data_IF_667129181814
#
_entry.id   IF_667129181814
#
_cell.length_a   1.000
_cell.length_b   1.000
_cell.length_c   1.000
_cell.angle_alpha   90.00
_cell.angle_beta   90.00
_cell.angle_gamma   90.00
#
_symmetry.space_group_name_H-M   'P 1'
#
loop_
_entity.id
_entity.type
_entity.pdbx_description
1 polymer ?
#
# COMPACT_ATOMS: atom_id res chain seq x y z
N UNK A 1 -7.73 -21.99 -15.35
CA UNK A 1 -7.89 -21.67 -14.19
C UNK A 1 -8.04 -20.37 -13.99
N UNK A 2 -7.88 -19.71 -12.92
CA UNK A 2 -8.23 -17.87 -12.83
C UNK A 2 -6.97 -17.96 -11.79
N UNK A 3 -6.05 -16.66 -12.34
CA UNK A 3 -5.27 -16.20 -11.49
C UNK A 3 -5.46 -14.58 -11.20
N UNK A 4 -5.46 -13.93 -9.88
CA UNK A 4 -5.15 -12.75 -9.96
C UNK A 4 -4.06 -11.89 -9.21
N UNK A 5 -3.33 -11.11 -9.70
CA UNK A 5 -2.20 -10.14 -9.27
C UNK A 5 -2.97 -8.39 -8.75
N UNK A 6 -2.78 -8.90 -7.62
CA UNK A 6 -3.45 -7.57 -6.81
C UNK A 6 -2.38 -7.19 -6.18
N UNK A 7 -2.53 -5.65 -5.25
CA UNK A 7 -1.57 -5.47 -4.23
C UNK A 7 -1.65 -4.08 -4.57
N UNK A 8 -1.32 -3.39 -3.10
CA UNK A 8 -0.32 -2.07 -3.16
C UNK A 8 0.65 -1.81 -3.88
N UNK A 9 1.57 -2.93 -3.81
CA UNK A 9 3.18 -2.67 -4.37
C UNK A 9 3.00 -3.30 -5.94
N UNK A 10 2.69 -1.75 -6.55
CA UNK A 10 2.69 -1.75 -7.79
C UNK A 10 3.66 -2.71 -8.88
N UNK A 11 4.89 -2.22 -7.88
CA UNK A 11 6.16 -2.77 -8.92
C UNK A 11 6.09 -4.31 -8.94
N UNK A 12 5.68 -4.72 -7.73
CA UNK A 12 5.94 -6.33 -7.31
C UNK A 12 4.60 -6.77 -8.34
N UNK A 13 3.93 -6.69 -7.63
CA UNK A 13 2.62 -6.94 -8.63
C UNK A 13 2.58 -7.07 -10.04
N UNK A 14 3.06 -6.32 -10.61
CA UNK A 14 2.80 -6.15 -12.47
C UNK A 14 4.09 -6.83 -12.49
N UNK A 15 5.40 -6.68 -11.88
CA UNK A 15 6.38 -7.30 -12.17
C UNK A 15 6.33 -9.29 -12.22
N UNK A 16 5.52 -9.64 -11.38
CA UNK A 16 5.14 -11.05 -11.35
C UNK A 16 3.73 -11.42 -12.39
N UNK A 17 3.29 -10.53 -12.65
CA UNK A 17 2.40 -10.51 -13.77
C UNK A 17 2.85 -11.30 -14.61
N UNK A 18 3.85 -10.42 -14.99
CA UNK A 18 4.60 -10.37 -16.36
C UNK A 18 5.59 -11.39 -16.21
N UNK A 19 6.03 -11.94 -15.45
CA UNK A 19 7.03 -13.30 -15.46
C UNK A 19 6.09 -13.97 -15.67
N UNK A 20 4.85 -14.69 -14.85
CA UNK A 20 3.43 -14.82 -15.37
C UNK A 20 3.34 -15.37 -17.02
N UNK A 21 3.08 -14.19 -17.29
CA UNK A 21 2.51 -14.08 -18.74
C UNK A 21 3.85 -14.90 -19.78
N UNK A 22 5.16 -14.44 -19.75
CA UNK A 22 6.79 -14.59 -20.31
C UNK A 22 6.58 -16.55 -20.37
N UNK A 23 5.81 -17.14 -19.61
CA UNK A 23 5.91 -18.61 -19.20
C UNK A 23 4.88 -19.31 -20.79
N UNK A 24 4.27 -18.33 -21.16
CA UNK A 24 3.48 -18.88 -22.23
C UNK A 24 4.00 -18.19 -23.60
N UNK A 25 4.09 -18.81 -24.91
CA UNK A 25 4.64 -18.13 -26.06
C UNK A 25 3.39 -17.64 -26.62
N UNK A 26 2.55 -18.16 -26.56
CA UNK A 26 1.10 -17.06 -27.18
C UNK A 26 0.14 -16.90 -26.07
N UNK A 27 0.12 -15.44 -25.81
CA UNK A 27 -0.83 -14.96 -25.19
C UNK A 27 -1.69 -13.56 -25.50
N UNK A 28 -3.10 -14.03 -24.61
CA UNK A 28 -3.83 -13.03 -25.57
C UNK A 28 -3.87 -11.54 -24.78
N UNK A 29 -3.45 -10.59 -25.19
CA UNK A 29 -3.74 -9.71 -23.51
C UNK A 29 -4.72 -8.37 -24.33
N UNK A 30 -5.30 -7.72 -23.05
CA UNK A 30 -6.13 -6.92 -23.46
C UNK A 30 -6.09 -5.85 -22.12
N UNK A 31 -5.68 -4.73 -22.74
CA UNK A 31 -5.31 -3.72 -22.07
C UNK A 31 -6.55 -2.99 -21.78
N UNK A 32 -6.28 -2.18 -20.39
CA UNK A 32 -7.70 -1.44 -19.67
C UNK A 32 -8.35 -0.31 -20.73
N UNK A 33 -7.01 -0.05 -21.59
CA UNK A 33 -8.15 1.10 -22.74
C UNK A 33 -8.22 0.43 -24.31
N UNK A 34 -8.11 -0.56 -24.37
CA UNK A 34 -8.53 -1.41 -25.79
C UNK A 34 -9.53 -2.71 -25.59
N UNK A 35 -9.73 -2.37 -24.11
CA UNK A 35 -10.59 -3.55 -23.48
C UNK A 35 -12.31 -3.22 -24.23
N UNK A 36 -12.89 -4.22 -24.83
CA UNK A 36 -14.30 -4.56 -25.21
C UNK A 36 -14.34 -5.82 -24.99
N UNK A 37 -15.77 -5.37 -24.00
CA UNK A 37 -16.62 -6.74 -24.10
C UNK A 37 -17.08 -7.96 -24.55
N UNK A 38 -17.31 -7.37 -26.05
CA UNK A 38 -17.82 -8.34 -27.40
C UNK A 38 -16.58 -8.93 -27.65
N UNK A 39 -15.48 -8.32 -27.95
CA UNK A 39 -14.15 -8.60 -28.62
C UNK A 39 -13.93 -9.61 -27.17
N UNK A 40 -13.81 -9.53 -26.10
CA UNK A 40 -13.40 -10.33 -24.92
C UNK A 40 -14.71 -12.00 -25.16
N UNK A 41 -15.41 -11.55 -25.33
CA UNK A 41 -16.62 -12.91 -25.41
C UNK A 41 -15.98 -13.18 -26.32
N UNK A 42 -16.02 -12.96 -27.56
CA UNK A 42 -15.46 -13.82 -28.65
C UNK A 42 -14.09 -14.39 -28.79
N UNK A 43 -13.16 -14.25 -28.03
CA UNK A 43 -11.82 -14.93 -27.85
C UNK A 43 -12.48 -15.50 -27.14
N UNK A 44 -12.85 -15.43 -25.73
CA UNK A 44 -13.49 -16.34 -24.77
C UNK A 44 -14.27 -17.74 -25.28
N UNK A 45 -15.38 -17.91 -26.31
CA UNK A 45 -15.39 -18.55 -27.24
C UNK A 45 -14.53 -19.47 -28.49
N UNK A 46 -13.78 -18.78 -28.76
CA UNK A 46 -13.63 -19.34 -29.97
C UNK A 46 -12.53 -20.71 -29.74
N UNK A 47 -12.76 -21.52 -30.37
CA UNK A 47 -12.43 -22.87 -30.30
C UNK A 47 -11.15 -23.05 -31.10
N UNK A 48 -9.85 -23.49 -30.23
CA UNK A 48 -8.82 -23.57 -30.90
C UNK A 48 -8.80 -25.86 -30.92
N UNK A 49 -8.55 -25.42 -32.80
CA UNK A 49 -8.82 -27.42 -33.41
C UNK A 49 -7.68 -27.65 -33.01
N UNK A 50 -6.14 -27.71 -32.63
CA UNK A 50 -5.27 -28.38 -33.05
C UNK A 50 -4.12 -28.21 -31.41
N UNK A 51 -4.46 -27.03 -30.59
CA UNK A 51 -3.55 -26.77 -29.42
C UNK A 51 -4.43 -26.44 -28.04
N UNK A 52 -3.76 -26.40 -27.12
CA UNK A 52 -4.31 -25.87 -25.73
C UNK A 52 -4.78 -24.53 -26.25
N UNK A 53 -6.01 -23.93 -25.68
CA UNK A 53 -6.13 -22.00 -25.83
C UNK A 53 -4.86 -21.49 -24.98
N UNK A 54 -4.46 -20.43 -25.97
CA UNK A 54 -3.28 -20.06 -25.14
C UNK A 54 -4.02 -19.06 -24.28
N UNK A 55 -3.79 -18.66 -22.68
CA UNK A 55 -4.13 -17.82 -21.83
C UNK A 55 -4.36 -16.38 -21.86
N UNK A 56 -5.20 -15.90 -21.63
CA UNK A 56 -6.52 -14.79 -21.68
C UNK A 56 -5.83 -13.79 -20.51
N UNK A 57 -4.78 -12.52 -21.10
CA UNK A 57 -4.23 -11.83 -20.00
C UNK A 57 -4.76 -10.14 -19.57
N UNK A 58 -5.37 -9.88 -18.69
CA UNK A 58 -6.33 -8.59 -18.35
C UNK A 58 -5.25 -7.63 -17.89
N UNK A 59 -4.89 -6.72 -18.22
CA UNK A 59 -3.68 -5.70 -17.77
C UNK A 59 -4.69 -4.79 -17.12
N UNK A 60 -5.03 -4.35 -16.15
CA UNK A 60 -5.78 -3.15 -15.02
C UNK A 60 -7.05 -4.12 -15.24
N UNK A 61 -8.07 -3.26 -14.47
CA UNK A 61 -9.60 -3.45 -14.83
C UNK A 61 -10.25 -2.51 -15.15
N UNK A 62 -10.62 -2.80 -16.21
CA UNK A 62 -12.28 -2.73 -16.68
C UNK A 62 -12.97 -1.75 -15.74
N UNK A 63 -13.60 -0.95 -15.70
CA UNK A 63 -14.75 -0.59 -14.21
C UNK A 63 -16.23 -1.02 -14.39
N UNK A 64 -16.04 -2.09 -13.36
CA UNK A 64 -17.04 -3.23 -13.06
C UNK A 64 -18.28 -2.91 -13.31
N UNK A 65 -18.57 -1.28 -13.10
CA UNK A 65 -19.91 -0.92 -13.27
C UNK A 65 -20.20 -0.68 -14.83
N UNK A 66 -19.20 -0.60 -15.86
CA UNK A 66 -19.82 -0.74 -16.68
C UNK A 66 -19.62 -2.26 -17.72
N UNK A 67 -19.19 -3.08 -17.19
CA UNK A 67 -18.94 -4.55 -17.45
C UNK A 67 -19.54 -5.28 -16.49
N UNK A 68 -20.81 -5.32 -16.10
CA UNK A 68 -21.89 -5.93 -15.31
C UNK A 68 -22.37 -7.39 -15.21
N UNK A 69 -21.29 -7.65 -16.27
CA UNK A 69 -21.57 -9.51 -16.87
C UNK A 69 -19.77 -9.94 -16.67
N UNK A 70 -18.92 -8.97 -16.66
CA UNK A 70 -17.79 -9.41 -16.49
C UNK A 70 -17.29 -10.57 -15.66
N UNK A 71 -17.69 -10.80 -13.79
CA UNK A 71 -17.32 -11.59 -13.25
C UNK A 71 -18.16 -12.91 -13.60
N UNK A 72 -19.44 -12.66 -13.92
CA UNK A 72 -19.95 -14.26 -14.56
C UNK A 72 -19.16 -14.79 -15.52
N UNK A 73 -18.80 -14.29 -16.69
CA UNK A 73 -18.33 -14.82 -17.97
C UNK A 73 -16.60 -15.41 -17.31
N UNK A 74 -16.18 -14.64 -16.82
CA UNK A 74 -14.74 -15.05 -15.91
C UNK A 74 -15.13 -16.26 -14.93
N UNK A 75 -16.04 -16.32 -14.20
CA UNK A 75 -16.19 -17.71 -13.61
C UNK A 75 -17.04 -18.68 -14.50
N UNK A 76 -17.76 -18.98 -15.74
CA UNK A 76 -17.95 -19.69 -16.51
C UNK A 76 -16.73 -20.04 -17.03
N UNK A 77 -15.76 -19.62 -17.48
CA UNK A 77 -15.05 -19.78 -18.82
C UNK A 77 -13.27 -19.92 -18.01
N UNK A 78 -13.32 -19.75 -16.14
CA UNK A 78 -11.84 -20.24 -15.99
C UNK A 78 -11.63 -21.36 -15.77
N UNK A 79 -12.49 -22.37 -15.93
CA UNK A 79 -12.67 -23.65 -16.02
C UNK A 79 -11.90 -24.21 -17.39
N UNK A 80 -12.06 -23.56 -18.42
CA UNK A 80 -12.02 -24.42 -19.85
C UNK A 80 -10.66 -23.74 -20.39
N UNK A 81 -10.12 -22.06 -19.74
CA UNK A 81 -8.85 -21.88 -20.47
C UNK A 81 -8.08 -20.82 -18.72
N UNK A 82 -7.13 -20.40 -18.90
CA UNK A 82 -6.45 -19.66 -18.13
C UNK A 82 -6.67 -18.32 -18.33
N UNK A 83 -7.03 -18.12 -17.51
CA UNK A 83 -7.58 -16.11 -17.02
C UNK A 83 -6.50 -15.31 -16.30
N UNK A 84 -5.52 -14.64 -16.63
CA UNK A 84 -4.84 -14.16 -15.79
C UNK A 84 -4.93 -12.89 -15.54
N UNK A 85 -5.30 -11.98 -14.29
CA UNK A 85 -6.16 -10.94 -14.31
C UNK A 85 -4.93 -9.56 -13.16
N UNK A 86 -4.25 -8.93 -13.99
CA UNK A 86 -3.36 -7.63 -12.96
C UNK A 86 -4.00 -6.32 -12.34
N UNK A 87 -4.54 -6.12 -11.22
CA UNK A 87 -4.91 -4.48 -10.77
C UNK A 87 -4.07 -3.83 -10.53
N UNK A 88 -4.08 -2.62 -10.98
CA UNK A 88 -3.21 -1.62 -10.12
C UNK A 88 -3.96 -0.94 -8.96
N UNK A 89 -4.71 -1.97 -7.86
CA UNK A 89 -5.03 -1.21 -6.66
C UNK A 89 -5.33 -2.70 -6.11
N UNK A 90 -5.15 -2.52 -4.56
CA UNK A 90 -5.72 -3.21 -3.39
C UNK A 90 -6.93 -3.43 -3.73
N UNK A 91 -7.49 -4.90 -3.99
CA UNK A 91 -8.71 -4.87 -3.59
C UNK A 91 -9.15 -5.67 -2.10
N UNK A 92 -9.88 -4.91 -1.63
CA UNK A 92 -10.98 -5.35 -0.60
C UNK A 92 -11.52 -7.22 -0.50
N UNK A 93 -11.46 -7.74 0.41
CA UNK A 93 -11.29 -9.08 0.33
C UNK A 93 -12.75 -9.82 0.05
N UNK A 94 -13.30 -8.72 0.24
CA UNK A 94 -14.95 -9.01 -0.58
C UNK A 94 -15.38 -9.12 -1.30
N UNK A 95 -13.90 -8.10 -2.33
CA UNK A 95 -14.57 -8.03 -3.87
C UNK A 95 -14.65 -9.07 -4.62
N UNK A 96 -14.94 -8.87 -5.97
CA UNK A 96 -16.10 -10.39 -6.83
C UNK A 96 -14.76 -10.92 -7.25
N UNK A 97 -13.71 -10.40 -7.75
CA UNK A 97 -12.74 -11.25 -8.41
C UNK A 97 -11.75 -11.89 -7.56
N UNK A 98 -11.69 -11.27 -5.86
CA UNK A 98 -10.40 -11.92 -5.34
C UNK A 98 -11.79 -13.27 -4.54
N UNK A 99 -12.93 -13.47 -4.04
CA UNK A 99 -13.69 -14.27 -4.20
C UNK A 99 -13.31 -15.33 -5.01
N UNK A 100 -13.22 -15.26 -6.35
CA UNK A 100 -13.96 -15.65 -7.98
C UNK A 100 -11.68 -16.59 -7.49
N UNK A 101 -10.58 -15.70 -7.49
CA UNK A 101 -9.83 -16.46 -7.53
C UNK A 101 -9.50 -17.00 -6.53
N UNK A 102 -10.36 -17.01 -4.85
CA UNK A 102 -9.84 -18.26 -3.66
C UNK A 102 -11.06 -19.05 -4.39
N UNK A 103 -12.01 -19.29 -5.35
CA UNK A 103 -12.89 -20.36 -5.74
C UNK A 103 -12.33 -20.91 -6.73
N UNK A 104 -11.91 -20.90 -7.64
CA UNK A 104 -11.36 -21.06 -8.83
C UNK A 104 -10.03 -20.94 -9.38
N UNK A 105 -9.64 -20.68 -8.68
CA UNK A 105 -8.10 -20.40 -8.79
C UNK A 105 -6.82 -20.14 -7.82
N UNK A 106 -6.12 -18.94 -8.61
CA UNK A 106 -4.88 -18.52 -7.15
C UNK A 106 -4.59 -17.00 -7.55
N UNK A 107 -4.82 -16.39 -6.10
CA UNK A 107 -4.72 -14.88 -5.54
C UNK A 107 -3.26 -14.77 -5.02
N UNK A 108 -2.76 -13.46 -5.88
CA UNK A 108 -1.64 -13.00 -6.04
C UNK A 108 -1.50 -12.01 -4.99
N UNK A 109 -1.21 -11.57 -3.53
CA UNK A 109 -1.68 -10.46 -3.29
C UNK A 109 -0.40 -9.86 -2.80
N UNK A 110 0.12 -8.50 -3.20
CA UNK A 110 1.07 -7.98 -2.79
C UNK A 110 1.24 -6.93 -2.47
N UNK A 111 0.94 -6.96 -0.82
CA UNK A 111 1.14 -5.89 -0.03
C UNK A 111 2.47 -5.33 0.13
N UNK A 112 2.09 -3.96 -0.19
CA UNK A 112 3.11 -2.88 0.22
C UNK A 112 3.87 -3.44 1.80
N UNK A 113 4.90 -4.17 1.81
CA UNK A 113 5.40 -4.43 3.18
C UNK A 113 5.76 -3.20 3.45
N UNK A 114 5.21 -2.47 4.46
CA UNK A 114 5.69 -1.27 5.30
C UNK A 114 6.24 -1.64 6.34
N UNK A 115 8.01 -1.76 6.43
CA UNK A 115 8.54 -2.28 6.96
C UNK A 115 8.62 -1.98 8.57
N UNK A 116 8.11 -3.01 9.43
CA UNK A 116 7.24 -2.94 10.77
C UNK A 116 8.50 -1.74 11.48
N UNK A 117 9.68 -2.28 10.89
CA UNK A 117 11.11 -0.64 11.19
C UNK A 117 10.47 0.48 11.29
N UNK A 118 9.97 1.04 10.44
CA UNK A 118 9.27 2.25 10.42
C UNK A 118 8.30 2.72 11.96
N UNK A 119 7.49 1.95 12.37
CA UNK A 119 6.48 2.21 13.82
C UNK A 119 7.52 2.13 14.77
N UNK A 120 8.38 0.95 14.46
CA UNK A 120 9.43 0.72 15.31
C UNK A 120 10.32 1.98 15.64
N UNK A 121 10.90 2.45 14.79
CA UNK A 121 11.54 3.81 14.75
C UNK A 121 11.15 4.98 15.47
N UNK A 122 9.67 5.26 15.27
CA UNK A 122 8.60 6.03 15.52
C UNK A 122 8.71 5.92 16.88
N UNK A 123 8.16 4.91 17.44
CA UNK A 123 8.17 4.38 18.56
C UNK A 123 9.87 4.27 19.81
N UNK A 124 10.84 4.94 19.18
CA UNK A 124 11.62 5.21 19.39
C UNK A 124 12.13 6.47 19.84
N UNK A 125 11.75 7.20 18.41
CA UNK A 125 12.41 8.57 18.75
C UNK A 125 11.06 9.08 19.51
N UNK A 126 9.70 8.59 19.89
CA UNK A 126 8.79 9.54 20.88
C UNK A 126 9.04 9.20 22.32
N UNK A 127 9.84 7.52 22.27
CA UNK A 127 10.27 7.25 23.80
C UNK A 127 11.45 7.92 24.24
N UNK A 128 12.42 8.68 23.58
CA UNK A 128 13.77 9.09 23.73
C UNK A 128 14.91 8.31 23.80
N UNK A 129 14.89 7.33 22.64
CA UNK A 129 15.42 5.65 22.13
C UNK A 129 16.57 6.74 21.84
N UNK A 130 17.50 7.42 21.98
CA UNK A 130 18.13 8.25 20.54
C UNK A 130 19.07 7.52 19.84
N UNK A 131 19.88 6.07 20.97
CA UNK A 131 20.90 5.66 20.02
C UNK A 131 20.22 4.15 19.03
N UNK A 132 18.85 3.93 19.13
CA UNK A 132 18.25 2.95 19.03
C UNK A 132 17.50 3.45 18.01
N UNK A 133 16.73 4.61 17.96
CA UNK A 133 16.04 5.65 16.89
C UNK A 133 16.74 5.99 15.79
N UNK A 134 17.72 6.31 15.96
CA UNK A 134 18.92 6.63 14.77
C UNK A 134 19.52 5.94 13.98
N UNK A 135 19.82 4.59 14.86
CA UNK A 135 19.91 3.18 14.04
C UNK A 135 18.97 2.30 13.08
N UNK A 136 17.60 3.08 13.55
CA UNK A 136 16.79 2.38 13.21
C UNK A 136 16.09 3.62 11.54
N UNK A 137 16.20 4.66 11.98
CA UNK A 137 16.39 6.09 10.78
C UNK A 137 17.32 5.17 9.87
N UNK A 138 18.67 5.16 9.77
CA UNK A 138 19.81 4.59 8.90
C UNK A 138 19.10 3.33 8.16
N UNK A 139 18.73 2.37 8.59
CA UNK A 139 18.28 1.18 8.53
C UNK A 139 16.70 1.10 7.50
N UNK A 140 16.05 2.15 8.15
CA UNK A 140 14.70 2.61 7.42
C UNK A 140 14.80 3.06 6.27
N UNK A 141 15.70 4.17 6.00
CA UNK A 141 15.98 4.87 4.49
C UNK A 141 17.01 3.92 3.65
N UNK A 142 17.96 2.93 4.29
CA UNK A 142 18.62 2.30 3.34
C UNK A 142 17.54 1.23 2.85
N UNK A 143 16.72 0.94 3.24
CA UNK A 143 15.04 0.15 3.22
C UNK A 143 14.60 0.57 1.99
N UNK A 144 14.68 1.96 1.85
CA UNK A 144 13.78 2.66 0.63
C UNK A 144 13.06 3.24 1.54
N UNK A 145 12.87 3.65 2.16
CA UNK A 145 11.66 3.90 3.12
C UNK A 145 11.42 5.89 2.47
N UNK A 146 10.33 5.90 2.60
CA UNK A 146 10.07 6.97 1.71
C UNK A 146 10.50 8.65 3.15
N UNK A 147 11.03 9.40 2.67
CA UNK A 147 11.46 10.82 4.17
C UNK A 147 9.94 11.50 4.08
N UNK A 148 9.27 12.13 2.90
CA UNK A 148 7.50 12.25 3.46
C UNK A 148 6.77 11.55 4.10
N UNK A 149 6.92 10.16 3.88
CA UNK A 149 5.98 9.18 4.87
C UNK A 149 6.18 9.24 6.15
N UNK A 150 7.69 9.10 6.69
CA UNK A 150 7.97 9.49 7.77
C UNK A 150 7.97 10.80 8.47
N UNK A 151 7.55 12.03 7.86
CA UNK A 151 7.23 13.30 8.39
C UNK A 151 6.00 13.61 8.57
N UNK A 152 4.94 12.52 7.60
CA UNK A 152 3.66 12.09 7.97
C UNK A 152 3.39 11.60 8.75
N UNK A 153 3.70 10.59 9.30
CA UNK A 153 4.20 9.74 10.39
C UNK A 153 4.18 10.67 12.05
N UNK A 154 5.53 11.59 11.80
CA UNK A 154 5.75 12.23 12.99
C UNK A 154 4.77 13.40 13.48
N UNK A 155 4.23 13.77 12.16
CA UNK A 155 2.69 14.65 12.41
C UNK A 155 1.85 14.31 12.76
N UNK A 156 1.21 12.41 12.40
CA UNK A 156 0.16 12.05 13.03
C UNK A 156 0.58 11.79 14.58
N UNK A 157 1.84 11.29 14.89
CA UNK A 157 2.24 10.71 16.25
C UNK A 157 2.11 12.13 17.14
N UNK A 158 2.54 13.19 16.59
CA UNK A 158 2.58 15.00 17.67
C UNK A 158 0.97 15.06 17.88
N UNK A 159 0.13 14.97 16.61
CA UNK A 159 -1.21 15.27 16.66
C UNK A 159 -1.81 14.67 18.04
N UNK A 160 -1.68 13.17 18.02
CA UNK A 160 -2.26 12.23 18.96
C UNK A 160 -1.53 12.62 20.46
N UNK A 161 -0.43 13.01 20.04
CA UNK A 161 0.15 13.02 21.50
C UNK A 161 -0.60 14.65 22.12
N UNK A 162 -0.60 15.43 22.11
CA UNK A 162 -1.16 17.17 21.81
C UNK A 162 -2.63 16.63 21.98
N UNK A 163 -3.66 15.70 21.08
CA UNK A 163 -4.51 15.84 21.53
C UNK A 163 -4.83 14.88 23.03
N UNK A 164 -4.15 13.66 23.19
CA UNK A 164 -4.12 13.55 24.40
C UNK A 164 -3.81 14.02 25.34
N UNK A 165 -3.21 15.08 25.60
CA UNK A 165 -2.41 15.83 26.19
C UNK A 165 -4.07 17.09 26.93
N UNK A 166 -4.43 17.27 25.79
CA UNK A 166 -6.27 18.23 26.02
C UNK A 166 -7.11 17.31 26.54
N UNK A 167 -7.04 15.98 26.32
CA UNK A 167 -8.02 15.17 26.52
C UNK A 167 -9.39 14.91 25.40
N UNK A 168 -8.69 15.27 24.21
CA UNK A 168 -9.63 15.49 23.00
C UNK A 168 -10.28 14.24 23.42
N UNK A 169 -11.57 14.09 23.19
CA UNK A 169 -13.15 12.96 23.11
C UNK A 169 -12.92 12.13 21.84
N UNK A 170 -12.16 12.08 21.04
CA UNK A 170 -12.01 11.31 20.10
C UNK A 170 -10.66 10.73 20.21
N UNK A 171 -10.03 11.17 21.34
CA UNK A 171 -8.76 9.76 21.86
C UNK A 171 -9.31 8.40 22.40
N UNK A 172 -10.75 8.84 22.96
CA UNK A 172 -11.50 7.68 23.37
C UNK A 172 -12.00 6.55 22.69
N UNK A 173 -12.09 7.04 21.35
CA UNK A 173 -12.62 6.15 20.52
C UNK A 173 -11.65 5.13 19.56
N UNK A 174 -9.97 5.46 19.96
CA UNK A 174 -9.05 4.86 19.46
C UNK A 174 -9.09 3.48 20.56
N UNK A 175 -8.03 2.87 19.47
CA UNK A 175 -8.06 1.26 19.94
C UNK A 175 -7.27 1.03 21.26
N UNK A 176 -7.35 0.40 22.40
CA UNK A 176 -6.89 0.68 23.29
C UNK A 176 -5.31 0.47 23.34
N UNK A 177 -4.86 -0.45 22.65
CA UNK A 177 -3.46 -0.51 21.95
C UNK A 177 -2.52 0.67 22.13
N UNK A 178 -3.28 1.41 20.81
CA UNK A 178 -2.18 2.38 20.66
C UNK A 178 -2.84 3.28 21.39
N UNK A 179 -3.34 3.64 22.47
CA UNK A 179 -3.58 4.72 23.85
C UNK A 179 -2.67 4.05 24.68
N UNK A 180 -2.47 2.70 24.92
CA UNK A 180 -1.39 1.87 25.89
C UNK A 180 0.32 2.56 25.44
N UNK A 181 0.28 2.46 24.32
CA UNK A 181 1.85 3.24 23.52
C UNK A 181 1.77 4.88 23.24
N UNK A 182 1.15 5.11 23.42
CA UNK A 182 0.49 6.72 23.51
C UNK A 182 1.12 7.10 25.16
N UNK A 183 0.80 6.92 26.06
CA UNK A 183 0.63 7.49 27.57
C UNK A 183 2.02 7.30 27.89
N UNK A 184 2.59 6.31 27.93
CA UNK A 184 4.51 6.77 28.04
C UNK A 184 4.93 7.69 27.71
N UNK A 185 5.05 7.59 25.99
CA UNK A 185 5.35 8.63 25.29
C UNK A 185 5.29 10.13 25.76
N UNK A 186 3.98 10.76 26.11
CA UNK A 186 3.64 11.03 26.41
C UNK A 186 3.99 11.98 27.94
N UNK A 187 4.94 11.67 28.93
CA UNK A 187 5.90 11.61 29.67
C UNK A 187 6.38 11.95 29.31
N UNK A 188 7.08 12.46 28.04
CA UNK A 188 8.57 13.00 27.68
C UNK A 188 8.18 14.51 27.26
N UNK A 189 7.06 15.10 27.02
CA UNK A 189 7.26 16.03 26.48
C UNK A 189 5.59 17.15 26.93
N UNK A 190 6.13 18.55 27.14
CA UNK A 190 4.90 19.21 27.63
C UNK A 190 4.52 19.75 26.56
N UNK A 191 3.21 20.12 26.89
CA UNK A 191 2.12 21.06 25.89
C UNK A 191 2.85 21.55 24.82
N UNK A 192 3.36 22.96 25.21
CA UNK A 192 4.20 24.16 24.81
C UNK A 192 5.24 23.69 23.32
N UNK A 193 5.95 22.58 23.94
CA UNK A 193 6.80 21.55 22.94
C UNK A 193 5.95 21.34 21.93
N UNK A 194 4.86 20.60 22.10
CA UNK A 194 4.38 19.74 21.59
C UNK A 194 3.55 20.39 20.20
N UNK A 195 3.17 21.45 20.73
CA UNK A 195 2.99 22.94 20.02
C UNK A 195 3.86 23.15 18.46
N UNK A 196 4.57 23.85 19.62
CA UNK A 196 5.69 24.32 18.70
C UNK A 196 6.47 23.18 17.70
N UNK A 197 6.41 22.31 18.17
CA UNK A 197 7.21 21.18 17.24
C UNK A 197 6.50 21.12 16.19
N UNK A 198 4.49 21.11 16.21
CA UNK A 198 3.97 20.63 14.96
C UNK A 198 3.90 21.95 13.99
N UNK A 199 4.28 23.07 14.43
CA UNK A 199 4.66 24.38 13.57
C UNK A 199 6.21 23.89 12.76
N UNK A 200 7.19 23.10 13.32
CA UNK A 200 8.69 22.60 12.73
C UNK A 200 8.11 21.53 11.89
N UNK A 201 7.53 21.02 12.11
CA UNK A 201 7.04 19.70 11.50
C UNK A 201 6.46 20.07 10.12
N UNK A 202 5.00 21.32 10.14
CA UNK A 202 4.42 21.57 9.01
C UNK A 202 5.35 22.53 8.25
N UNK A 203 6.19 23.51 8.83
CA UNK A 203 7.22 24.15 7.76
C UNK A 203 8.18 23.05 7.03
N UNK A 204 8.96 21.89 8.11
CA UNK A 204 9.74 21.01 7.26
C UNK A 204 8.99 20.25 6.28
N UNK A 205 7.29 19.81 6.11
CA UNK A 205 6.65 19.13 5.16
C UNK A 205 6.77 20.61 4.15
N UNK A 206 6.22 21.37 4.26
CA UNK A 206 6.03 22.40 3.39
C UNK A 206 7.49 23.00 2.41
N UNK A 207 8.44 22.85 2.77
CA UNK A 207 10.12 22.64 2.59
C UNK A 207 10.32 21.75 1.85
N UNK A 208 9.90 20.21 1.91
CA UNK A 208 10.09 18.97 1.50
C UNK A 208 9.00 18.98 -0.05
N UNK A 209 7.81 19.45 0.40
CA UNK A 209 7.01 19.54 -0.47
C UNK A 209 7.75 20.44 -1.79
N UNK A 210 8.26 21.40 -1.85
CA UNK A 210 8.29 22.91 -2.73
C UNK A 210 9.94 22.43 -3.05
N UNK A 211 10.92 21.46 -2.42
CA UNK A 211 12.12 21.05 -2.99
C UNK A 211 13.08 21.74 -2.35
N UNK A 212 12.73 22.40 -1.78
CA UNK A 212 13.77 23.65 -0.44
C UNK A 212 14.58 22.37 0.26
N UNK A 213 13.70 21.15 0.76
CA UNK A 213 14.77 20.92 1.95
C UNK A 213 14.12 19.41 1.21
N UNK A 214 15.62 18.43 1.85
CA UNK A 214 15.44 16.49 1.12
C UNK A 214 14.91 16.22 2.36
N UNK A 215 13.62 15.43 2.24
CA UNK A 215 12.72 14.64 2.90
C UNK A 215 13.62 13.89 4.04
N UNK A 216 14.80 13.13 3.52
CA UNK A 216 15.88 12.29 4.32
C UNK A 216 16.45 13.47 5.54
N UNK A 217 16.75 14.93 5.30
CA UNK A 217 17.44 15.58 6.01
C UNK A 217 16.54 16.14 6.82
N UNK A 218 15.15 15.91 6.50
CA UNK A 218 14.26 16.89 7.70
C UNK A 218 14.10 15.45 8.70
N UNK A 219 13.92 14.21 7.86
CA UNK A 219 13.27 13.37 9.29
C UNK A 219 14.69 13.19 10.19
N UNK A 220 16.23 13.21 9.30
CA UNK A 220 17.09 13.44 10.82
C UNK A 220 16.85 14.49 11.38
N UNK A 221 17.09 15.93 11.01
CA UNK A 221 16.97 17.03 12.45
C UNK A 221 15.61 17.16 13.12
N UNK A 222 14.34 16.45 12.46
CA UNK A 222 13.27 16.02 13.19
C UNK A 222 13.16 15.28 14.34
N UNK A 223 13.97 14.12 13.83
CA UNK A 223 14.43 13.02 15.20
C UNK A 223 14.92 13.68 16.00
N UNK A 224 16.15 14.34 15.47
CA UNK A 224 17.30 14.88 16.35
C UNK A 224 16.16 15.67 17.61
N UNK A 225 15.73 16.94 17.04
CA UNK A 225 14.81 17.56 17.94
C UNK A 225 13.94 17.28 18.89
N UNK A 226 13.14 15.96 18.55
CA UNK A 226 11.97 15.15 19.61
C UNK A 226 13.29 14.10 20.48
N UNK A 227 14.85 13.94 20.40
CA UNK A 227 15.24 13.57 21.35
C UNK A 227 16.37 13.95 22.07
N UNK A 228 16.09 15.77 22.20
CA UNK A 228 17.30 16.34 22.47
C UNK A 228 16.59 17.13 23.88
N UNK A 229 14.97 17.53 23.64
CA UNK A 229 14.01 17.68 24.89
C UNK A 229 14.08 16.87 25.92
#
# INVERSE_FOLDING_TARGET
MFYLFCGPDLIKSRQAWLDYREQFKDTIIFSKDDFSLSRFEEVLRSQFLFSSPPPICLEGLPDLRVFKGLPNLLSQYCSVRDICVWVDKGLAFTHVLVKLAKEKGRLFSYEQKQSELVFVWLEAVFSKQSPKAFRLLSQVLEEGGSGIYLIALMVSQTRSLLALSQGCKYMEEKHPFYLKKLRPQLKNYNREFLCDALAVLAEADYKVKTGQLLAENAVWSLSFMFLEV
#
